data_IF_701557767503
#
_entry.id   IF_701557767503
#
_cell.length_a   1.000
_cell.length_b   1.000
_cell.length_c   1.000
_cell.angle_alpha   90.00
_cell.angle_beta   90.00
_cell.angle_gamma   90.00
#
_symmetry.space_group_name_H-M   'P 1'
#
loop_
_entity.id
_entity.type
_entity.pdbx_description
1 polymer ?
#
# COMPACT_ATOMS: atom_id res chain seq x y z
N UNK A 1 -33.14 9.38 28.16
CA UNK A 1 -31.35 8.85 27.78
C UNK A 1 -30.96 7.80 26.44
N UNK A 2 -32.28 6.80 26.63
CA UNK A 2 -31.47 5.69 25.04
C UNK A 2 -32.23 5.93 23.90
N UNK A 3 -33.26 6.97 23.96
CA UNK A 3 -33.48 7.49 22.57
C UNK A 3 -32.54 8.43 21.63
N UNK A 4 -31.46 9.04 22.55
CA UNK A 4 -30.77 10.25 22.62
C UNK A 4 -29.35 9.43 21.89
N UNK A 5 -29.02 7.85 22.62
CA UNK A 5 -28.11 7.02 22.47
C UNK A 5 -28.62 6.70 21.02
N UNK A 6 -29.61 5.97 20.52
CA UNK A 6 -30.15 5.73 19.40
C UNK A 6 -29.87 6.34 18.28
N UNK A 7 -30.74 7.37 18.60
CA UNK A 7 -30.35 8.95 17.46
C UNK A 7 -28.78 9.01 17.04
N UNK A 8 -28.00 8.94 18.25
CA UNK A 8 -26.42 9.23 17.91
C UNK A 8 -25.18 8.08 16.98
N UNK A 9 -26.42 6.93 17.39
CA UNK A 9 -25.50 5.71 16.63
C UNK A 9 -26.33 6.12 15.50
N UNK A 10 -27.39 5.79 15.14
CA UNK A 10 -27.87 6.18 13.81
C UNK A 10 -27.31 7.20 13.02
N UNK A 11 -27.30 8.07 13.60
CA UNK A 11 -26.64 9.36 13.07
C UNK A 11 -24.80 9.08 12.32
N UNK A 12 -24.32 8.68 13.05
CA UNK A 12 -22.68 7.95 12.98
C UNK A 12 -22.74 6.99 11.85
N UNK A 13 -23.70 5.65 12.33
CA UNK A 13 -23.90 4.92 11.04
C UNK A 13 -23.95 5.68 9.55
N UNK A 14 -25.18 6.43 9.22
CA UNK A 14 -25.74 7.20 8.22
C UNK A 14 -24.08 8.02 7.93
N UNK A 15 -23.54 8.55 8.75
CA UNK A 15 -22.39 9.48 8.00
C UNK A 15 -21.17 8.49 7.77
N UNK A 16 -20.93 7.18 8.64
CA UNK A 16 -20.11 6.29 7.91
C UNK A 16 -20.63 5.70 6.18
N UNK A 17 -21.69 5.04 6.25
CA UNK A 17 -22.26 4.77 4.84
C UNK A 17 -22.28 5.64 4.04
N UNK A 18 -22.56 7.27 4.29
CA UNK A 18 -21.99 8.40 3.32
C UNK A 18 -20.70 8.17 2.89
N UNK A 19 -19.83 8.91 3.74
CA UNK A 19 -18.33 8.01 3.57
C UNK A 19 -17.92 7.68 2.85
N UNK A 20 -18.27 5.95 3.15
CA UNK A 20 -18.67 4.80 1.98
C UNK A 20 -18.88 5.04 1.04
N UNK A 21 -20.24 5.56 0.38
CA UNK A 21 -20.69 5.74 -0.79
C UNK A 21 -19.67 6.94 -1.52
N UNK A 22 -19.38 7.84 -0.89
CA UNK A 22 -18.49 8.99 -1.05
C UNK A 22 -17.04 8.59 -2.10
N UNK A 23 -16.83 7.64 -1.00
CA UNK A 23 -15.75 6.70 -1.86
C UNK A 23 -15.64 6.26 -2.96
N UNK A 24 -16.99 5.48 -3.14
CA UNK A 24 -16.99 4.08 -4.49
C UNK A 24 -17.74 5.05 -5.70
N UNK A 25 -18.52 6.75 -5.20
CA UNK A 25 -18.34 7.37 -6.46
C UNK A 25 -17.24 8.12 -6.88
N UNK A 26 -15.93 8.73 -5.87
CA UNK A 26 -14.79 8.76 -6.69
C UNK A 26 -14.17 7.43 -7.30
N UNK A 27 -14.18 6.42 -6.66
CA UNK A 27 -13.47 5.26 -7.39
C UNK A 27 -14.64 4.61 -9.14
N UNK A 28 -15.80 5.00 -9.29
CA UNK A 28 -16.50 4.86 -10.34
C UNK A 28 -15.72 6.29 -10.97
N UNK A 29 -15.93 7.57 -10.55
CA UNK A 29 -15.89 8.63 -11.47
C UNK A 29 -14.07 8.34 -12.09
N UNK A 30 -13.35 7.59 -11.30
CA UNK A 30 -11.67 7.74 -11.61
C UNK A 30 -11.76 6.20 -12.80
N UNK A 31 -12.40 5.63 -13.33
CA UNK A 31 -12.85 4.31 -13.42
C UNK A 31 -13.08 4.92 -15.31
N UNK A 32 -14.67 5.55 -14.87
CA UNK A 32 -14.77 6.50 -16.16
C UNK A 32 -14.10 7.48 -17.01
N UNK A 33 -12.40 7.67 -16.03
CA UNK A 33 -11.93 8.40 -16.60
C UNK A 33 -11.33 7.78 -17.51
N UNK A 34 -11.01 6.50 -17.22
CA UNK A 34 -9.97 5.43 -18.10
C UNK A 34 -9.79 5.98 -19.75
N UNK A 35 -10.70 5.77 -20.35
CA UNK A 35 -10.62 6.04 -22.02
C UNK A 35 -9.92 7.37 -22.19
N UNK A 36 -9.56 8.30 -21.31
CA UNK A 36 -9.09 9.20 -21.69
C UNK A 36 -7.24 9.27 -20.65
N UNK A 37 -6.95 7.88 -20.78
CA UNK A 37 -5.20 7.62 -20.36
C UNK A 37 -4.12 8.14 -20.98
N UNK A 38 -4.92 7.56 -22.61
CA UNK A 38 -3.68 8.27 -24.03
C UNK A 38 -3.07 9.80 -23.71
N UNK A 39 -4.26 10.50 -23.50
CA UNK A 39 -4.33 12.01 -22.73
C UNK A 39 -3.69 12.46 -21.50
N UNK A 40 -3.27 11.72 -20.80
CA UNK A 40 -3.10 12.12 -19.33
C UNK A 40 -1.46 11.35 -19.07
N UNK A 41 -1.09 10.60 -20.40
CA UNK A 41 0.02 9.68 -19.62
C UNK A 41 1.59 10.41 -19.30
N UNK A 42 1.32 11.54 -20.01
CA UNK A 42 2.66 12.51 -19.00
C UNK A 42 2.63 12.66 -17.58
N UNK A 43 1.42 12.99 -17.20
CA UNK A 43 1.37 13.39 -15.54
C UNK A 43 1.19 11.85 -14.86
N UNK A 44 0.87 10.81 -15.73
CA UNK A 44 0.35 9.47 -14.86
C UNK A 44 2.15 8.80 -14.88
N UNK A 45 2.81 9.07 -15.55
CA UNK A 45 4.35 8.73 -15.73
C UNK A 45 5.26 9.80 -14.74
N UNK A 46 5.02 10.99 -14.30
CA UNK A 46 5.54 11.80 -13.38
C UNK A 46 4.70 11.39 -11.90
N UNK A 47 3.67 10.64 -11.91
CA UNK A 47 2.97 10.04 -10.60
C UNK A 47 3.77 8.94 -10.47
N UNK A 48 3.63 8.08 -11.64
CA UNK A 48 5.14 7.03 -10.85
C UNK A 48 6.15 6.89 -10.86
N UNK A 49 6.82 7.84 -11.35
CA UNK A 49 8.12 8.50 -10.55
C UNK A 49 8.59 9.11 -9.26
N UNK A 50 7.04 9.68 -9.05
CA UNK A 50 6.67 10.19 -7.59
C UNK A 50 6.84 9.27 -6.45
N UNK A 51 5.59 8.53 -6.98
CA UNK A 51 4.97 6.99 -6.17
C UNK A 51 6.22 6.04 -6.08
N UNK A 52 6.68 5.17 -7.20
CA UNK A 52 7.68 4.41 -7.63
C UNK A 52 8.92 5.04 -6.76
N UNK A 53 9.70 5.69 -8.21
CA UNK A 53 10.76 5.66 -7.92
C UNK A 53 11.33 6.53 -6.58
N UNK A 54 10.79 7.82 -6.14
CA UNK A 54 11.05 8.25 -5.20
C UNK A 54 11.18 7.62 -3.63
N UNK A 55 9.87 6.22 -3.83
CA UNK A 55 9.93 5.61 -2.67
C UNK A 55 10.79 4.50 -2.72
N UNK A 56 11.66 4.01 -3.63
CA UNK A 56 12.35 3.07 -3.37
C UNK A 56 13.40 2.97 -2.29
N UNK A 57 14.25 3.86 -2.11
CA UNK A 57 15.56 3.75 -1.44
C UNK A 57 14.69 3.45 0.04
N UNK A 58 13.57 4.21 0.58
CA UNK A 58 13.07 3.51 1.77
C UNK A 58 12.17 2.13 1.82
N UNK A 59 11.66 2.16 0.73
CA UNK A 59 11.47 0.59 0.71
C UNK A 59 12.61 -0.42 1.14
N UNK A 60 13.31 -0.18 0.25
CA UNK A 60 14.50 -1.27 0.15
C UNK A 60 15.60 -1.13 1.92
N UNK A 61 15.31 -0.18 2.12
CA UNK A 61 15.91 -0.16 4.03
C UNK A 61 15.31 -1.14 4.78
N UNK A 62 13.85 -0.54 4.42
CA UNK A 62 12.92 -1.51 5.47
C UNK A 62 12.43 -3.05 4.89
N UNK A 63 13.11 -3.54 3.98
CA UNK A 63 13.19 -4.46 2.79
C UNK A 63 14.38 -5.48 3.54
N UNK A 64 15.45 -5.11 3.95
CA UNK A 64 16.55 -5.45 4.42
C UNK A 64 16.44 -6.74 5.73
N UNK A 65 15.79 -4.87 6.24
CA UNK A 65 15.45 -5.55 8.13
C UNK A 65 14.68 -6.03 8.38
N UNK A 66 13.63 -5.98 7.26
CA UNK A 66 12.28 -7.32 7.60
C UNK A 66 13.03 -8.58 7.01
N UNK A 67 13.94 -9.21 6.25
CA UNK A 67 14.23 -9.60 6.12
C UNK A 67 15.66 -10.64 6.92
N UNK A 68 15.99 -9.98 7.52
CA UNK A 68 16.76 -9.83 8.44
C UNK A 68 15.92 -10.77 9.67
N UNK A 69 15.13 -9.67 10.12
CA UNK A 69 14.25 -10.50 11.26
C UNK A 69 13.43 -11.42 10.96
N UNK A 70 12.62 -11.86 9.34
CA UNK A 70 12.32 -12.72 9.27
C UNK A 70 13.23 -14.13 9.48
N UNK A 71 14.31 -13.69 9.23
CA UNK A 71 15.53 -15.17 9.22
C UNK A 71 15.87 -15.67 10.61
N UNK A 72 15.68 -14.62 11.04
CA UNK A 72 15.80 -14.85 12.95
C UNK A 72 14.65 -15.61 13.57
N UNK A 73 13.37 -15.04 13.40
CA UNK A 73 12.35 -15.53 13.34
C UNK A 73 11.90 -16.78 12.97
N UNK A 74 12.06 -17.34 11.75
CA UNK A 74 12.15 -18.49 11.22
C UNK A 74 13.16 -19.61 12.02
N UNK A 75 14.53 -19.35 11.85
CA UNK A 75 15.84 -20.26 12.63
C UNK A 75 15.13 -20.48 13.85
N UNK A 76 14.55 -19.42 14.78
CA UNK A 76 13.77 -19.78 16.46
C UNK A 76 12.66 -20.71 15.96
N UNK A 77 11.47 -20.52 15.15
CA UNK A 77 10.34 -21.41 14.88
C UNK A 77 10.80 -22.74 14.55
N UNK A 78 12.09 -23.10 13.80
CA UNK A 78 12.56 -24.24 13.38
C UNK A 78 13.52 -25.02 14.59
N UNK A 79 13.68 -23.67 15.50
CA UNK A 79 14.46 -24.81 16.34
C UNK A 79 13.94 -26.18 16.86
N UNK A 80 14.23 -27.50 17.38
CA UNK A 80 13.77 -28.91 17.50
C UNK A 80 12.74 -29.31 16.79
N UNK A 81 11.80 -28.92 15.58
CA UNK A 81 11.45 -28.98 14.50
C UNK A 81 11.92 -29.77 13.54
N UNK A 82 12.57 -28.63 12.86
CA UNK A 82 13.09 -29.05 11.24
C UNK A 82 14.61 -28.51 10.90
N UNK A 83 15.34 -28.94 9.99
CA UNK A 83 16.32 -28.72 9.72
C UNK A 83 16.79 -27.08 9.43
N UNK A 84 17.86 -26.53 9.97
CA UNK A 84 18.26 -25.08 9.20
C UNK A 84 17.95 -25.17 7.51
N UNK A 85 18.45 -26.45 6.94
CA UNK A 85 18.20 -26.25 5.19
C UNK A 85 16.83 -25.89 5.21
N UNK A 86 15.83 -25.90 5.59
CA UNK A 86 14.50 -25.26 4.98
C UNK A 86 14.24 -23.82 5.51
N UNK A 87 15.58 -23.33 6.04
CA UNK A 87 15.31 -21.69 6.42
C UNK A 87 14.94 -20.54 5.30
N UNK A 88 15.75 -21.04 3.86
CA UNK A 88 15.54 -20.25 3.09
C UNK A 88 14.10 -20.52 2.49
N UNK A 89 13.37 -21.33 2.52
CA UNK A 89 11.91 -21.68 2.39
C UNK A 89 10.89 -21.45 3.07
N UNK A 90 11.49 -20.94 4.31
CA UNK A 90 10.61 -21.18 5.12
C UNK A 90 9.82 -19.48 5.31
N UNK A 91 11.28 -18.48 5.22
CA UNK A 91 11.53 -17.11 4.85
C UNK A 91 11.10 -16.80 3.85
N UNK A 92 11.56 -17.02 2.81
CA UNK A 92 11.62 -16.48 1.41
C UNK A 92 9.56 -16.89 1.25
N UNK A 93 8.92 -17.44 1.67
CA UNK A 93 7.46 -17.77 1.52
C UNK A 93 6.89 -16.70 2.83
N UNK A 94 7.32 -16.87 3.52
CA UNK A 94 6.55 -15.65 4.38
C UNK A 94 6.82 -13.93 3.84
N UNK A 95 8.28 -13.92 3.25
CA UNK A 95 8.63 -12.71 2.97
C UNK A 95 7.68 -12.44 1.63
N UNK A 96 7.50 -13.02 0.60
CA UNK A 96 7.08 -13.24 -0.96
C UNK A 96 5.21 -12.94 -0.46
N UNK A 97 4.16 -13.63 0.33
CA UNK A 97 3.37 -13.85 0.58
C UNK A 97 2.57 -12.87 1.36
N UNK A 98 3.22 -12.15 2.29
CA UNK A 98 2.85 -11.20 3.34
C UNK A 98 3.89 -10.40 3.90
N UNK A 99 4.81 -11.27 4.81
CA UNK A 99 5.42 -9.55 4.84
C UNK A 99 6.12 -8.11 3.67
N UNK A 100 6.11 -8.78 2.52
CA UNK A 100 6.66 -7.64 1.39
C UNK A 100 5.52 -7.06 1.13
N UNK A 101 4.30 -7.32 0.94
CA UNK A 101 3.00 -6.97 0.38
C UNK A 101 2.93 -5.93 1.11
N UNK A 102 2.65 -6.23 2.44
CA UNK A 102 1.96 -5.89 3.91
C UNK A 102 2.82 -4.62 4.25
N UNK A 103 4.02 -5.06 4.29
CA UNK A 103 4.97 -3.69 4.56
C UNK A 103 5.25 -2.93 4.01
N UNK A 104 5.10 -2.80 2.44
CA UNK A 104 5.44 -2.26 1.89
C UNK A 104 4.47 -1.06 1.34
N UNK A 105 2.90 -2.13 1.63
CA UNK A 105 1.87 -1.52 1.58
C UNK A 105 1.72 -0.14 2.70
N UNK A 106 2.14 -0.51 3.78
CA UNK A 106 1.84 0.07 5.28
C UNK A 106 2.80 1.53 4.49
N UNK A 107 4.17 1.42 4.30
CA UNK A 107 4.92 2.31 4.43
C UNK A 107 4.81 3.17 3.49
N UNK A 108 3.96 2.53 2.25
CA UNK A 108 3.48 3.50 0.64
C UNK A 108 2.04 3.98 1.58
N UNK A 109 1.70 3.77 2.38
CA UNK A 109 0.53 4.63 2.67
C UNK A 109 0.70 5.79 3.55
N UNK A 110 1.97 5.25 4.31
CA UNK A 110 2.53 6.58 5.10
C UNK A 110 3.49 7.95 4.41
N UNK A 111 3.74 7.17 3.21
CA UNK A 111 4.55 8.32 2.33
C UNK A 111 3.86 8.89 1.14
N UNK A 112 3.31 8.01 0.67
CA UNK A 112 2.47 8.18 -0.79
C UNK A 112 1.40 8.81 -0.07
N UNK A 113 0.21 8.21 0.50
CA UNK A 113 -0.92 8.39 0.85
C UNK A 113 -1.00 9.55 1.67
N UNK A 114 -0.28 9.97 2.63
CA UNK A 114 -0.58 10.93 3.14
C UNK A 114 0.25 12.18 2.16
N UNK A 115 1.02 11.58 1.50
CA UNK A 115 1.90 13.36 0.61
C UNK A 115 0.52 13.46 -0.38
N UNK A 116 0.02 12.57 -1.11
CA UNK A 116 -1.54 12.97 -1.57
C UNK A 116 -2.54 13.45 -1.39
N UNK A 117 -3.04 13.17 0.33
CA UNK A 117 -3.75 13.80 1.12
C UNK A 117 -3.50 15.09 1.58
N UNK A 118 -2.03 15.46 1.48
CA UNK A 118 -1.54 16.50 1.89
C UNK A 118 -0.94 17.96 0.39
N UNK A 119 -1.30 17.17 0.02
CA UNK A 119 -0.78 17.96 -1.79
C UNK A 119 -2.44 18.03 -2.26
N UNK A 120 -3.67 17.30 -2.66
CA UNK A 120 -4.94 17.85 -2.82
C UNK A 120 -5.46 18.61 -1.68
N UNK A 121 -5.19 18.57 -0.55
CA UNK A 121 -5.44 19.10 0.43
C UNK A 121 -5.04 20.19 0.61
N UNK A 122 -3.97 21.06 0.14
CA UNK A 122 -3.21 22.29 -0.01
C UNK A 122 -4.23 22.84 -0.91
N UNK A 123 -4.55 22.02 -2.56
CA UNK A 123 -4.99 22.65 -3.65
C UNK A 123 -6.53 22.99 -3.10
N UNK A 124 -7.27 22.27 -2.06
CA UNK A 124 -8.48 22.09 -1.84
C UNK A 124 -8.74 23.83 -1.31
N UNK A 125 -7.86 23.88 0.65
CA UNK A 125 -7.77 25.29 1.27
C UNK A 125 -7.35 26.66 0.28
N UNK A 126 -6.79 26.26 -0.67
CA UNK A 126 -6.01 27.10 -1.45
C UNK A 126 -6.88 27.77 -2.66
N UNK A 127 -8.17 26.82 -2.46
CA UNK A 127 -9.27 27.03 -4.08
C UNK A 127 -8.70 26.72 -5.09
N UNK A 128 -7.82 25.95 -5.56
CA UNK A 128 -6.95 25.49 -6.70
C UNK A 128 -7.92 24.57 -7.15
N UNK A 129 -8.59 23.60 -6.58
CA UNK A 129 -9.36 22.77 -7.20
C UNK A 129 -11.18 23.36 -7.50
N UNK A 130 -11.27 23.87 -6.94
CA UNK A 130 -12.62 24.94 -7.66
C UNK A 130 -12.64 25.69 -8.72
N UNK A 131 -10.91 26.32 -8.54
CA UNK A 131 -10.49 27.23 -9.69
C UNK A 131 -10.68 26.19 -11.61
N UNK A 132 -10.31 25.08 -11.28
CA UNK A 132 -10.20 23.64 -12.29
C UNK A 132 -11.34 23.60 -12.39
N UNK A 133 -12.62 23.16 -11.73
CA UNK A 133 -13.96 23.46 -11.85
C UNK A 133 -14.39 24.99 -12.55
N UNK A 134 -14.21 25.54 -12.39
CA UNK A 134 -14.64 26.97 -13.42
C UNK A 134 -14.25 26.89 -14.30
N UNK A 135 -12.94 25.92 -14.49
CA UNK A 135 -12.67 25.90 -16.36
C UNK A 135 -12.92 24.87 -16.87
N UNK A 136 -14.17 24.09 -16.25
CA UNK A 136 -14.58 23.03 -16.83
C UNK A 136 -14.08 21.51 -16.59
N UNK A 137 -12.37 21.57 -15.83
CA UNK A 137 -11.84 20.54 -15.52
C UNK A 137 -12.07 19.86 -14.28
N UNK A 138 -12.53 18.66 -15.00
CA UNK A 138 -13.20 17.53 -14.02
C UNK A 138 -11.38 17.46 -12.86
N UNK A 139 -11.78 17.82 -11.44
CA UNK A 139 -10.16 17.37 -10.92
C UNK A 139 -10.34 15.56 -10.47
N UNK A 140 -11.76 15.00 -10.26
CA UNK A 140 -10.86 13.54 -10.64
C UNK A 140 -10.34 13.44 -11.53
N UNK A 141 -10.80 13.50 -12.77
CA UNK A 141 -9.82 13.00 -14.28
C UNK A 141 -8.33 13.62 -14.00
N UNK A 142 -8.23 14.58 -13.51
CA UNK A 142 -6.97 15.53 -13.92
C UNK A 142 -5.88 15.15 -12.57
N UNK A 143 -6.26 14.83 -11.11
CA UNK A 143 -5.77 14.69 -10.11
C UNK A 143 -5.57 13.28 -9.77
N UNK A 144 -7.03 12.66 -9.70
CA UNK A 144 -7.28 11.08 -8.58
C UNK A 144 -6.71 10.65 -9.63
N UNK A 145 -7.62 10.18 -10.50
CA UNK A 145 -7.23 9.43 -12.05
C UNK A 145 -5.91 8.72 -12.31
N UNK A 146 -4.44 10.25 -12.55
CA UNK A 146 -3.02 9.50 -12.33
C UNK A 146 -2.66 9.43 -11.22
N UNK A 147 -3.00 9.45 -10.19
CA UNK A 147 -2.48 9.19 -8.91
C UNK A 147 -2.90 7.43 -8.59
N UNK A 148 -3.98 7.35 -8.96
CA UNK A 148 -4.51 6.21 -8.84
C UNK A 148 -4.07 5.00 -9.77
N UNK A 149 -3.64 5.26 -10.62
CA UNK A 149 -3.29 4.42 -11.51
C UNK A 149 -1.66 4.39 -11.54
N UNK A 150 -1.29 5.26 -11.47
CA UNK A 150 0.57 5.03 -11.37
C UNK A 150 0.80 3.85 -9.75
N UNK A 151 -0.56 4.33 -8.74
CA UNK A 151 -0.09 3.82 -7.59
C UNK A 151 -0.43 2.00 -7.93
N UNK A 152 -1.62 2.13 -8.50
CA UNK A 152 -1.69 0.59 -9.12
C UNK A 152 -0.74 -0.11 -9.64
N UNK A 153 -0.10 0.36 -10.38
CA UNK A 153 0.90 0.08 -11.31
C UNK A 153 2.81 -0.40 -10.76
N UNK A 154 2.61 0.84 -9.65
CA UNK A 154 3.68 1.22 -9.15
C UNK A 154 3.90 0.29 -7.83
N UNK A 155 2.79 -0.01 -6.96
CA UNK A 155 3.23 -0.76 -5.67
C UNK A 155 3.43 -2.30 -6.07
N UNK A 156 3.00 -3.05 -6.82
CA UNK A 156 3.33 -4.28 -8.20
C UNK A 156 4.99 -4.24 -7.84
N UNK A 157 5.75 -3.38 -8.52
CA UNK A 157 6.70 -2.97 -8.91
C UNK A 157 7.84 -2.93 -7.56
N UNK A 158 7.07 -2.01 -6.60
CA UNK A 158 8.16 -1.77 -5.36
C UNK A 158 7.97 -2.78 -4.54
N UNK A 159 6.77 -3.91 -4.53
CA UNK A 159 7.18 -4.98 -3.84
C UNK A 159 7.67 -6.29 -4.16
N UNK A 160 8.06 -6.30 -5.36
CA UNK A 160 9.16 -7.01 -6.27
C UNK A 160 10.67 -6.87 -5.76
N UNK A 161 10.63 -5.56 -5.65
CA UNK A 161 11.97 -5.00 -5.26
C UNK A 161 12.32 -5.25 -4.21
N UNK A 162 11.44 -4.90 -2.81
CA UNK A 162 11.09 -5.30 -1.35
C UNK A 162 11.23 -6.81 -1.28
N UNK A 163 10.75 -7.97 -1.97
CA UNK A 163 10.49 -9.00 -1.70
C UNK A 163 12.59 -9.76 -2.01
N UNK A 164 12.81 -9.29 -3.37
CA UNK A 164 14.19 -9.27 -3.08
C UNK A 164 15.58 -9.01 -2.86
N UNK A 165 15.20 -7.74 -2.21
CA UNK A 165 16.22 -7.35 -1.01
C UNK A 165 15.64 -7.80 -0.25
N UNK A 166 14.17 -8.45 0.56
CA UNK A 166 14.05 -8.79 1.72
C UNK A 166 14.73 -10.18 1.66
N UNK A 167 15.03 -11.00 0.73
CA UNK A 167 15.54 -12.14 0.61
C UNK A 167 16.86 -12.35 0.79
N UNK A 168 17.50 -11.57 0.56
CA UNK A 168 18.95 -10.46 0.46
C UNK A 168 19.09 -10.82 1.71
N UNK A 169 18.43 -9.71 2.71
CA UNK A 169 18.82 -9.61 3.69
C UNK A 169 18.44 -10.59 4.99
N UNK A 170 17.44 -11.31 4.60
CA UNK A 170 17.68 -12.83 5.49
C UNK A 170 18.74 -13.74 5.03
N UNK A 171 18.81 -13.81 4.00
CA UNK A 171 20.16 -14.42 3.69
C UNK A 171 21.53 -14.05 4.41
N UNK A 172 21.66 -12.81 4.12
CA UNK A 172 22.64 -12.32 5.32
C UNK A 172 23.14 -12.38 6.60
N UNK A 173 21.49 -12.94 6.84
CA UNK A 173 21.59 -13.18 8.88
C UNK A 173 21.87 -14.62 9.02
N UNK A 174 21.24 -15.40 7.95
CA UNK A 174 21.53 -16.82 7.70
C UNK A 174 22.56 -17.29 7.43
N UNK A 175 23.53 -16.76 6.62
CA UNK A 175 24.97 -17.02 6.25
C UNK A 175 25.81 -16.69 7.45
N UNK A 176 25.52 -15.19 7.99
CA UNK A 176 26.86 -14.51 9.19
C UNK A 176 26.65 -15.44 10.41
N UNK A 177 25.37 -14.90 11.07
CA UNK A 177 24.94 -15.78 12.43
C UNK A 177 24.30 -17.47 12.48
N UNK A 178 23.92 -17.59 11.65
CA UNK A 178 23.01 -19.21 11.69
C UNK A 178 23.71 -20.01 10.62
N UNK A 179 24.70 -20.20 10.53
CA UNK A 179 25.91 -20.86 9.72
C UNK A 179 25.42 -21.62 8.18
N UNK A 180 24.12 -21.34 7.51
CA UNK A 180 23.54 -21.58 6.88
C UNK A 180 24.43 -21.10 4.97
N UNK A 181 24.98 -22.24 4.62
CA UNK A 181 25.53 -21.41 3.70
C UNK A 181 24.86 -21.12 2.35
N UNK A 182 24.92 -20.73 1.29
CA UNK A 182 24.64 -19.80 0.23
C UNK A 182 24.24 -20.70 -0.75
N UNK A 183 24.69 -22.30 -0.88
CA UNK A 183 23.85 -23.24 -1.54
C UNK A 183 23.08 -23.85 -0.98
N UNK A 184 22.93 -23.99 0.36
CA UNK A 184 21.98 -24.45 1.07
C UNK A 184 20.63 -23.49 1.15
N UNK A 185 20.62 -22.17 1.27
CA UNK A 185 19.77 -21.19 1.32
C UNK A 185 18.80 -21.46 0.10
N UNK A 186 19.61 -20.97 -0.78
CA UNK A 186 19.38 -20.79 -2.60
C UNK A 186 18.83 -22.12 -3.13
N UNK A 187 19.05 -23.18 -2.90
CA UNK A 187 18.24 -24.53 -2.91
C UNK A 187 16.95 -24.61 -1.91
N UNK A 188 16.87 -24.62 -0.75
CA UNK A 188 15.84 -24.56 -0.85
C UNK A 188 14.95 -23.49 -1.12
N UNK A 189 15.08 -21.65 -0.68
CA UNK A 189 14.07 -20.97 -1.62
C UNK A 189 13.37 -21.72 -2.66
N UNK A 190 14.49 -21.99 -4.23
CA UNK A 190 14.70 -22.82 -4.92
C UNK A 190 13.16 -24.19 -5.38
N UNK A 191 13.83 -24.87 -4.63
CA UNK A 191 12.73 -26.05 -4.04
C UNK A 191 11.60 -25.74 -3.90
N UNK A 192 10.91 -25.11 -2.71
CA UNK A 192 9.93 -24.74 -2.40
C UNK A 192 8.97 -23.13 -2.77
N UNK A 193 9.84 -22.85 -3.74
CA UNK A 193 9.46 -21.91 -4.46
C UNK A 193 7.97 -21.94 -5.31
N UNK A 194 6.55 -21.34 -5.17
CA UNK A 194 5.82 -21.35 -5.77
C UNK A 194 4.90 -20.07 -6.62
N UNK A 195 4.93 -20.05 -7.57
CA UNK A 195 4.58 -18.96 -8.79
C UNK A 195 3.36 -18.44 -8.12
N UNK A 196 2.47 -18.90 -8.03
CA UNK A 196 0.80 -18.41 -7.04
C UNK A 196 1.43 -17.75 -6.26
N UNK A 197 2.44 -18.22 -5.06
CA UNK A 197 2.64 -16.97 -4.15
C UNK A 197 2.94 -16.25 -4.03
N UNK A 198 4.15 -15.30 -5.22
CA UNK A 198 4.03 -14.49 -5.95
C UNK A 198 3.31 -13.58 -6.28
N UNK A 199 2.49 -14.67 -7.57
CA UNK A 199 1.09 -13.97 -7.95
C UNK A 199 -0.22 -13.46 -6.88
N UNK A 200 -0.15 -13.89 -5.48
CA UNK A 200 -0.66 -13.89 -4.65
C UNK A 200 -0.34 -11.98 -4.06
N UNK A 201 0.75 -12.23 -3.60
CA UNK A 201 1.73 -11.36 -3.46
C UNK A 201 1.46 -9.93 -4.26
N UNK A 202 1.58 -10.35 -5.57
CA UNK A 202 1.49 -9.34 -6.37
C UNK A 202 -0.34 -8.24 -6.88
N UNK A 203 -1.00 -9.68 -6.52
CA UNK A 203 -2.77 -9.23 -6.39
C UNK A 203 -2.84 -8.13 -5.35
N UNK A 204 -1.98 -8.49 -3.90
CA UNK A 204 -2.47 -7.83 -2.56
C UNK A 204 -1.49 -6.70 -3.01
N UNK A 205 -0.71 -5.92 -3.54
CA UNK A 205 0.08 -5.14 -3.72
C UNK A 205 -0.86 -4.09 -4.59
N UNK A 206 -1.18 -4.73 -5.56
CA UNK A 206 -2.10 -4.26 -6.62
C UNK A 206 -3.46 -3.38 -5.75
N UNK A 207 -3.91 -4.18 -5.04
CA UNK A 207 -5.27 -3.60 -3.75
C UNK A 207 -4.96 -2.28 -2.87
N UNK A 208 -3.67 -2.77 -2.17
CA UNK A 208 -3.03 -1.99 -1.22
C UNK A 208 -2.49 -0.81 -1.83
N UNK A 209 -2.14 -0.80 -3.34
CA UNK A 209 -1.69 0.81 -4.09
C UNK A 209 -3.14 1.46 -4.29
N UNK A 210 -4.29 0.31 -4.92
CA UNK A 210 -5.23 1.25 -4.99
C UNK A 210 -6.18 1.69 -4.02
N UNK A 211 -6.25 1.19 -3.02
CA UNK A 211 -6.65 2.19 -2.10
C UNK A 211 -5.84 3.02 -0.98
N UNK A 212 -4.76 2.97 -1.06
CA UNK A 212 -3.96 4.33 -0.51
C UNK A 212 -4.10 5.61 -1.60
N UNK A 213 -3.95 5.23 -2.77
CA UNK A 213 -3.96 6.15 -3.54
C UNK A 213 -6.25 6.89 -3.57
N UNK A 214 -7.14 6.24 -3.58
CA UNK A 214 -7.96 6.31 -3.30
C UNK A 214 -8.69 7.01 -2.09
N UNK A 215 -8.12 6.58 -0.90
CA UNK A 215 -8.21 7.37 0.31
C UNK A 215 -7.21 8.67 0.15
N UNK A 216 -6.08 8.35 0.02
CA UNK A 216 -4.99 9.97 0.09
C UNK A 216 -6.38 11.02 -0.89
N UNK A 217 -6.88 10.44 -2.45
CA UNK A 217 -7.34 11.44 -2.86
C UNK A 217 -8.78 11.89 -2.25
N UNK A 218 -9.56 10.75 -1.67
CA UNK A 218 -10.74 11.50 -1.25
C UNK A 218 -10.81 12.01 -0.33
N UNK A 219 -9.58 12.09 0.88
CA UNK A 219 -9.27 13.18 1.70
C UNK A 219 -9.13 14.29 1.98
N UNK A 220 -8.25 14.17 0.56
CA UNK A 220 -7.39 15.48 0.21
C UNK A 220 -8.64 16.19 -0.27
N UNK A 221 -9.57 15.71 -0.96
CA UNK A 221 -10.50 16.50 -1.53
C UNK A 221 -11.34 17.46 -0.44
N UNK A 222 -11.54 16.78 0.45
CA UNK A 222 -12.61 17.20 1.90
C UNK A 222 -11.95 17.63 2.75
N UNK A 223 -10.55 18.17 2.66
CA UNK A 223 -9.95 19.16 3.31
C UNK A 223 -10.29 20.45 3.98
N UNK A 224 -10.89 20.63 4.69
CA UNK A 224 -11.23 22.37 5.03
C UNK A 224 -9.97 22.52 6.33
N UNK A 225 -10.58 23.71 6.58
CA UNK A 225 -9.61 24.36 8.13
C UNK A 225 -8.47 24.65 7.70
N UNK A 226 -7.81 25.10 6.37
CA UNK A 226 -6.64 25.30 5.91
C UNK A 226 -5.68 24.82 6.67
N UNK A 227 -4.36 25.22 6.84
CA UNK A 227 -3.12 24.22 6.87
C UNK A 227 -3.00 23.30 7.95
N UNK A 228 -3.90 23.53 9.13
CA UNK A 228 -4.07 22.84 10.73
C UNK A 228 -4.76 21.82 9.64
N UNK A 229 -5.68 21.89 8.98
CA UNK A 229 -6.55 20.59 8.37
C UNK A 229 -6.02 20.06 7.43
N UNK A 230 -4.91 20.29 6.26
CA UNK A 230 -4.44 19.44 5.89
C UNK A 230 -3.36 18.68 7.01
N UNK A 231 -2.69 19.18 7.59
CA UNK A 231 -1.97 17.87 8.73
C UNK A 231 -3.18 16.96 9.31
N UNK A 232 -4.17 17.07 9.87
CA UNK A 232 -5.24 16.87 10.39
C UNK A 232 -5.50 15.43 8.93
N UNK A 233 -5.69 15.72 7.85
CA UNK A 233 -6.24 14.96 6.30
C UNK A 233 -5.04 14.14 6.21
N UNK A 234 -3.52 14.85 6.20
CA UNK A 234 -2.51 13.66 6.13
C UNK A 234 -2.28 12.80 7.30
N UNK A 235 -2.55 12.71 8.14
CA UNK A 235 -2.77 11.64 9.44
C UNK A 235 -4.08 10.51 9.40
N UNK A 236 -4.79 11.21 8.43
CA UNK A 236 -6.34 10.19 8.68
C UNK A 236 -6.10 9.58 7.43
N UNK A 237 -5.44 10.27 6.63
CA UNK A 237 -5.23 9.31 5.14
C UNK A 237 -4.42 8.12 5.61
N UNK A 238 -2.86 8.52 6.05
CA UNK A 238 -1.97 7.58 6.72
C UNK A 238 -2.91 6.14 7.63
N UNK A 239 -4.02 6.64 8.74
CA UNK A 239 -4.53 6.08 9.34
C UNK A 239 -5.69 4.88 9.00
N UNK A 240 -6.18 5.64 8.07
CA UNK A 240 -7.10 4.66 7.03
C UNK A 240 -6.81 4.01 6.13
N UNK A 241 -5.95 4.09 5.29
CA UNK A 241 -4.78 3.22 4.38
C UNK A 241 -4.40 2.19 5.35
N UNK A 242 -3.76 2.80 5.93
CA UNK A 242 -3.37 1.14 6.77
C UNK A 242 -3.91 0.33 7.19
N UNK A 243 -5.11 0.65 7.92
CA UNK A 243 -6.36 -0.17 8.54
C UNK A 243 -7.18 -0.85 7.33
N UNK A 244 -7.01 0.07 6.17
CA UNK A 244 -7.84 -0.75 5.37
C UNK A 244 -6.83 -1.76 4.49
N UNK A 245 -5.78 -1.60 4.61
CA UNK A 245 -4.62 -2.33 3.86
C UNK A 245 -4.58 -3.54 5.05
N UNK A 246 -4.67 -3.75 6.17
CA UNK A 246 -4.81 -4.65 7.06
C UNK A 246 -6.05 -5.49 6.52
N UNK A 247 -7.48 -5.19 6.85
CA UNK A 247 -8.33 -5.65 6.61
C UNK A 247 -8.16 -6.64 4.81
N UNK A 248 -7.93 -5.66 4.43
CA UNK A 248 -7.74 -6.86 2.41
C UNK A 248 -6.92 -7.69 2.74
N UNK A 249 -5.82 -7.39 3.15
CA UNK A 249 -4.33 -8.31 3.47
C UNK A 249 -5.19 -10.04 4.01
N UNK A 250 -5.64 -9.77 4.90
CA UNK A 250 -6.94 -11.07 5.80
C UNK A 250 -8.06 -11.54 4.75
N UNK A 251 -8.91 -10.46 4.37
CA UNK A 251 -9.60 -10.47 3.45
C UNK A 251 -9.53 -11.60 2.43
N UNK A 252 -7.94 -11.03 1.68
CA UNK A 252 -7.65 -11.55 0.11
C UNK A 252 -6.61 -12.37 0.47
N UNK A 253 -6.05 -13.13 2.15
CA UNK A 253 -5.25 -14.82 2.19
C UNK A 253 -6.89 -15.18 2.31
N UNK A 254 -8.15 -15.13 3.04
CA UNK A 254 -9.19 -15.90 3.47
C UNK A 254 -9.68 -16.66 1.48
N UNK A 255 -9.63 -15.41 0.51
CA UNK A 255 -9.88 -15.99 -0.41
C UNK A 255 -8.90 -17.04 -1.62
N UNK A 256 -7.99 -16.25 -0.87
CA UNK A 256 -6.66 -17.57 -2.00
C UNK A 256 -6.41 -18.36 -1.34
N UNK A 257 -6.07 -18.61 -0.42
CA UNK A 257 -5.38 -19.81 1.03
C UNK A 257 -7.13 -20.43 1.79
#
# INVERSE_FOLDING_TARGET
>A
MVTVFIQRLGRKTLKFLEEVGQVFNLLFGIIKSFPLIPKSRKIILYQMEHIGVNSLPLVLIIAVFTGAVAAWQAAYQLKGIAPLSFLGAATSRAIITELGPVLTGIVIAGRVGASIAAELGTMKVTEQIDALETMAISPVRYLAMPRFLASIVMMPVLVIFANTIAVLGAYIVSNYFLGVSFAVFFQSVKRFFLFSDLIIGLIKAIFFGGVTALLGCHIGFKTEGGAEGVGKSTIRSFVLSSALILILDYVLWMLFF
#
